data_IF_896149632081
#
_entry.id   IF_896149632081
#
_cell.length_a   1.000
_cell.length_b   1.000
_cell.length_c   1.000
_cell.angle_alpha   90.00
_cell.angle_beta   90.00
_cell.angle_gamma   90.00
#
_symmetry.space_group_name_H-M   'P 1'
#
loop_
_entity.id
_entity.type
_entity.pdbx_description
1 polymer ?
#
# COMPACT_ATOMS: atom_id res chain seq x y z
N UNK A 1 -13.04 -33.12 -5.16
CA UNK A 1 -13.47 -31.91 -5.04
C UNK A 1 -13.43 -31.04 -4.10
N UNK A 2 -12.06 -30.53 -4.35
CA UNK A 2 -11.55 -29.39 -3.22
C UNK A 2 -12.49 -28.05 -2.65
N UNK A 3 -13.67 -28.26 -2.65
CA UNK A 3 -14.27 -26.77 -2.49
C UNK A 3 -13.57 -25.88 -1.31
N UNK A 4 -12.25 -25.40 -1.70
CA UNK A 4 -11.77 -24.32 -1.09
C UNK A 4 -12.40 -23.22 -1.79
N UNK A 5 -12.90 -21.83 -1.25
CA UNK A 5 -13.57 -21.03 -1.54
C UNK A 5 -14.59 -20.94 -1.55
N UNK A 6 -15.70 -20.34 -0.75
CA UNK A 6 -16.89 -19.92 -0.78
C UNK A 6 -17.09 -18.62 -1.07
N UNK A 7 -18.18 -17.85 -1.73
CA UNK A 7 -17.95 -16.65 -2.10
C UNK A 7 -17.89 -15.33 -0.82
N UNK A 8 -17.85 -15.88 0.56
CA UNK A 8 -17.91 -15.04 0.93
C UNK A 8 -16.38 -13.98 1.70
N UNK A 9 -15.54 -14.46 0.91
CA UNK A 9 -14.34 -13.74 0.93
C UNK A 9 -14.56 -12.11 0.39
N UNK A 10 -15.93 -12.03 -0.10
CA UNK A 10 -16.18 -10.32 -0.45
C UNK A 10 -16.10 -9.78 1.28
N UNK A 11 -16.46 -9.79 1.99
CA UNK A 11 -17.03 -9.62 3.40
C UNK A 11 -15.37 -8.72 3.70
N UNK A 12 -13.96 -9.70 3.54
CA UNK A 12 -12.90 -9.30 3.64
C UNK A 12 -12.30 -8.35 3.21
N UNK A 13 -13.05 -7.84 1.80
CA UNK A 13 -12.76 -6.50 1.29
C UNK A 13 -13.24 -5.16 1.51
N UNK A 14 -14.30 -5.66 2.35
CA UNK A 14 -15.21 -3.98 2.68
C UNK A 14 -14.62 -3.68 4.25
N UNK A 15 -14.84 -2.43 4.02
CA UNK A 15 -13.84 -1.40 5.06
C UNK A 15 -15.09 -0.92 5.94
N UNK A 16 -15.80 -1.95 6.61
CA UNK A 16 -16.62 -2.12 7.64
C UNK A 16 -16.40 -1.21 8.74
N UNK A 17 -15.25 -0.65 8.99
CA UNK A 17 -14.92 0.06 10.15
C UNK A 17 -14.12 1.29 10.23
N UNK A 18 -15.06 2.27 10.68
CA UNK A 18 -14.65 3.54 10.28
C UNK A 18 -12.85 3.75 10.75
N UNK A 19 -12.22 3.00 11.73
CA UNK A 19 -10.29 2.79 11.37
C UNK A 19 -9.79 2.34 9.97
N UNK A 20 -10.90 1.70 9.49
CA UNK A 20 -10.25 0.98 7.74
C UNK A 20 -10.16 2.01 7.13
N UNK A 21 -11.67 2.18 7.05
CA UNK A 21 -11.92 3.72 6.17
C UNK A 21 -10.19 5.14 6.21
N UNK A 22 -10.28 5.36 7.93
CA UNK A 22 -9.39 6.66 8.24
C UNK A 22 -8.44 5.68 7.42
N UNK A 23 -8.12 4.79 8.09
CA UNK A 23 -6.31 4.34 7.16
C UNK A 23 -6.04 4.36 5.98
N UNK A 24 -7.44 4.22 5.19
CA UNK A 24 -7.04 4.03 3.81
C UNK A 24 -6.92 5.63 3.08
N UNK A 25 -7.81 6.85 3.65
CA UNK A 25 -8.26 8.44 3.10
C UNK A 25 -6.52 8.44 3.62
N UNK A 26 -6.23 8.06 4.91
CA UNK A 26 -4.86 8.78 5.48
C UNK A 26 -3.73 8.11 4.28
N UNK A 27 -3.39 7.03 3.64
CA UNK A 27 -2.72 6.63 3.16
C UNK A 27 -3.01 7.17 1.74
N UNK A 28 -4.11 7.45 0.76
CA UNK A 28 -4.13 8.37 -0.21
C UNK A 28 -3.86 9.67 -0.05
N UNK A 29 -4.27 10.20 1.05
CA UNK A 29 -2.92 11.66 1.53
C UNK A 29 -1.69 11.58 1.16
N UNK A 30 -1.13 10.91 1.95
CA UNK A 30 0.24 10.37 1.82
C UNK A 30 0.60 10.44 0.63
N UNK A 31 0.16 9.39 -0.26
CA UNK A 31 0.50 9.17 -1.93
C UNK A 31 -0.22 10.34 -2.72
N UNK A 32 -0.68 11.51 -2.38
CA UNK A 32 -1.42 12.16 -2.88
C UNK A 32 -0.44 13.36 -2.93
N UNK A 33 0.43 13.61 -1.28
CA UNK A 33 1.22 14.36 -1.17
C UNK A 33 2.96 14.09 -2.13
N UNK A 34 2.93 12.81 -1.77
CA UNK A 34 4.34 12.00 -2.58
C UNK A 34 4.29 12.38 -3.95
N UNK A 35 2.97 12.37 -4.57
CA UNK A 35 2.98 12.89 -6.14
C UNK A 35 3.02 14.45 -6.31
N UNK A 36 2.22 15.31 -5.84
CA UNK A 36 2.69 16.99 -5.85
C UNK A 36 3.93 17.60 -5.33
N UNK A 37 4.78 16.27 -4.67
CA UNK A 37 6.05 16.82 -4.27
C UNK A 37 7.05 16.28 -5.46
N UNK A 38 6.91 15.07 -5.73
CA UNK A 38 7.37 14.47 -7.37
C UNK A 38 7.49 15.53 -8.70
N UNK A 39 5.78 15.58 -9.00
CA UNK A 39 5.98 17.14 -9.84
C UNK A 39 6.14 17.98 -9.60
N UNK A 40 6.28 19.29 -8.83
CA UNK A 40 6.99 19.77 -7.97
C UNK A 40 8.07 19.95 -8.26
N UNK A 41 9.15 19.10 -8.11
CA UNK A 41 10.12 18.74 -8.21
C UNK A 41 10.71 17.72 -9.43
N UNK A 42 9.98 18.06 -10.31
CA UNK A 42 9.79 16.90 -11.61
C UNK A 42 11.41 17.23 -11.78
N UNK A 43 12.10 18.33 -12.16
CA UNK A 43 13.62 18.49 -13.20
C UNK A 43 14.76 17.25 -12.02
N UNK A 44 14.54 17.97 -10.36
CA UNK A 44 15.22 16.79 -9.78
C UNK A 44 15.46 15.38 -10.05
N UNK A 45 14.24 14.53 -9.86
CA UNK A 45 13.82 13.48 -10.09
C UNK A 45 14.07 12.73 -11.61
N UNK A 46 13.64 13.62 -12.73
CA UNK A 46 13.69 13.39 -13.95
C UNK A 46 15.14 12.79 -14.58
N UNK A 47 16.11 13.16 -13.52
CA UNK A 47 18.23 13.35 -13.90
C UNK A 47 17.69 12.35 -12.99
N UNK A 48 17.35 11.74 -11.65
CA UNK A 48 17.76 10.31 -11.22
C UNK A 48 17.79 8.95 -11.83
N UNK A 49 18.58 8.67 -12.08
CA UNK A 49 18.51 7.37 -12.55
C UNK A 49 17.19 6.31 -12.07
N UNK A 50 17.79 6.38 -10.58
CA UNK A 50 16.92 5.35 -9.94
C UNK A 50 15.35 5.86 -9.66
N UNK A 51 15.09 7.01 -9.48
CA UNK A 51 13.33 7.32 -10.13
C UNK A 51 13.01 6.44 -11.35
N UNK A 52 13.86 7.09 -12.29
CA UNK A 52 13.25 6.43 -13.59
C UNK A 52 13.07 4.44 -13.63
N UNK A 53 14.29 4.19 -12.79
CA UNK A 53 14.19 2.39 -12.55
C UNK A 53 13.34 1.96 -12.35
N UNK A 54 12.76 2.75 -11.00
CA UNK A 54 11.56 2.13 -9.93
C UNK A 54 9.97 3.14 -10.79
N UNK A 55 9.94 4.03 -11.13
CA UNK A 55 8.79 4.16 -12.77
C UNK A 55 8.83 2.78 -13.68
N UNK A 56 10.06 2.63 -14.32
CA UNK A 56 9.78 1.62 -15.23
C UNK A 56 9.45 -0.42 -14.48
N UNK A 57 10.40 0.13 -13.53
CA UNK A 57 9.68 -1.15 -13.07
C UNK A 57 7.94 -1.42 -12.25
N UNK A 58 7.43 -0.15 -11.79
CA UNK A 58 5.69 0.09 -12.20
C UNK A 58 5.33 -0.29 -12.81
N UNK A 59 5.54 0.38 -14.24
CA UNK A 59 4.82 0.63 -15.52
C UNK A 59 4.85 -0.63 -15.84
N UNK A 60 6.18 -1.58 -15.59
CA UNK A 60 6.08 -2.76 -16.30
C UNK A 60 5.34 -3.88 -15.68
N UNK A 61 5.27 -3.86 -14.16
CA UNK A 61 4.51 -4.22 -13.61
C UNK A 61 3.15 -4.42 -13.85
N UNK A 62 2.77 -2.81 -14.18
CA UNK A 62 1.21 -2.65 -14.20
C UNK A 62 0.96 -3.65 -15.77
N UNK A 63 1.99 -3.66 -16.80
CA UNK A 63 1.69 -3.90 -17.99
C UNK A 63 1.26 -5.39 -18.12
N UNK A 64 2.53 -5.96 -16.80
CA UNK A 64 1.84 -7.62 -16.87
C UNK A 64 1.00 -7.89 -16.41
N UNK A 65 0.65 -7.07 -15.49
CA UNK A 65 -1.11 -7.02 -14.57
C UNK A 65 -2.41 -7.01 -15.45
N UNK A 66 -2.16 -6.15 -16.02
CA UNK A 66 -3.18 -6.21 -17.28
C UNK A 66 -3.11 -7.20 -18.22
N UNK A 67 -2.09 -7.42 -18.05
CA UNK A 67 -2.91 -9.16 -19.66
C UNK A 67 -2.30 -10.33 -18.82
N UNK A 68 -2.26 -9.93 -17.46
CA UNK A 68 -2.12 -11.78 -16.73
C UNK A 68 -2.69 -12.09 -15.52
N UNK A 69 -2.82 -10.63 -14.62
CA UNK A 69 -3.14 -10.51 -13.90
C UNK A 69 -5.02 -10.50 -13.02
N UNK A 70 -5.82 -11.72 -12.86
CA UNK A 70 -6.87 -11.90 -12.46
C UNK A 70 -6.88 -11.51 -10.39
N UNK A 71 -5.67 -11.87 -10.31
CA UNK A 71 -5.58 -11.83 -8.54
C UNK A 71 -4.55 -10.71 -8.34
N UNK A 72 -4.83 -9.68 -8.13
CA UNK A 72 -3.93 -8.30 -7.71
C UNK A 72 -3.15 -8.45 -6.79
N UNK A 73 -3.73 -9.12 -5.36
CA UNK A 73 -3.54 -9.49 -4.39
C UNK A 73 -2.10 -10.39 -4.35
N UNK A 74 -1.87 -11.52 -4.85
CA UNK A 74 -1.11 -12.60 -5.26
C UNK A 74 0.45 -11.82 -5.69
N UNK A 75 0.25 -10.86 -6.43
CA UNK A 75 1.17 -10.14 -7.16
C UNK A 75 1.99 -9.05 -7.13
N UNK A 76 0.93 -8.44 -5.32
CA UNK A 76 1.48 -6.95 -4.79
C UNK A 76 2.79 -6.80 -4.19
N UNK A 77 3.19 -8.08 -3.82
CA UNK A 77 4.95 -8.01 -3.23
C UNK A 77 5.89 -7.58 -4.50
N UNK A 78 5.72 -8.05 -6.02
CA UNK A 78 6.87 -7.22 -6.90
C UNK A 78 6.48 -5.92 -6.99
N UNK A 79 5.62 -5.13 -7.00
CA UNK A 79 5.91 -3.52 -6.97
C UNK A 79 6.09 -2.59 -5.82
N UNK A 80 5.33 -3.34 -4.53
CA UNK A 80 4.77 -2.80 -3.28
C UNK A 80 6.43 -1.46 -3.25
N UNK A 81 7.34 -2.96 -3.02
CA UNK A 81 8.70 -1.79 -2.69
C UNK A 81 9.30 -1.03 -3.95
N UNK A 82 9.01 -0.97 -4.98
CA UNK A 82 9.14 0.05 -5.84
C UNK A 82 8.18 1.17 -5.73
N UNK A 83 7.21 0.92 -5.18
CA UNK A 83 6.49 2.34 -4.35
C UNK A 83 6.55 2.82 -3.28
N UNK A 84 6.96 1.81 -2.64
CA UNK A 84 7.60 2.40 -1.09
C UNK A 84 8.70 3.22 -0.95
N UNK A 85 9.87 2.86 -1.99
CA UNK A 85 11.49 3.59 -2.26
C UNK A 85 10.43 5.13 -3.28
N UNK A 86 9.89 5.05 -4.40
CA UNK A 86 9.72 6.01 -4.98
C UNK A 86 8.97 7.31 -3.91
N UNK A 87 7.96 6.37 -2.58
CA UNK A 87 7.39 7.52 -1.93
C UNK A 87 8.49 8.51 -1.43
N UNK A 88 9.42 7.24 -0.54
CA UNK A 88 10.75 7.33 0.48
C UNK A 88 11.22 8.71 -0.72
N UNK A 89 11.84 8.58 -1.78
CA UNK A 89 12.39 9.45 -2.58
C UNK A 89 11.68 10.82 -2.58
N UNK A 90 10.27 11.02 -2.86
CA UNK A 90 9.24 11.94 -3.02
C UNK A 90 8.83 12.95 -1.74
N UNK A 91 9.19 12.02 -0.76
CA UNK A 91 8.83 12.69 0.52
C UNK A 91 10.80 12.96 1.45
N UNK A 92 11.71 12.72 0.44
CA UNK A 92 13.07 13.64 0.99
C UNK A 92 12.93 14.66 1.48
N UNK A 93 12.31 15.50 1.02
CA UNK A 93 11.67 17.13 1.11
C UNK A 93 11.72 17.44 2.38
N UNK A 94 10.56 16.46 2.84
CA UNK A 94 9.65 17.00 3.99
C UNK A 94 10.25 15.98 5.44
N UNK A 95 11.38 14.92 5.20
CA UNK A 95 11.79 14.38 6.18
C UNK A 95 12.33 14.88 7.29
N UNK A 96 13.03 16.37 7.17
CA UNK A 96 13.39 17.14 7.93
C UNK A 96 12.91 17.70 8.93
N UNK A 97 11.32 17.57 8.63
CA UNK A 97 10.03 18.55 9.30
C UNK A 97 9.58 17.44 10.12
N UNK A 98 9.72 17.75 11.72
CA UNK A 98 9.28 17.45 12.81
C UNK A 98 7.34 17.01 12.55
N UNK A 99 6.41 17.96 12.02
CA UNK A 99 5.30 17.81 11.74
C UNK A 99 5.19 16.44 10.45
N UNK A 100 5.92 16.02 9.65
CA UNK A 100 6.07 15.06 8.62
C UNK A 100 6.13 13.93 9.67
N UNK A 101 7.74 13.73 10.16
CA UNK A 101 7.57 12.83 11.32
C UNK A 101 6.68 12.31 12.13
N UNK A 102 6.20 13.44 12.64
CA UNK A 102 4.68 12.52 14.12
C UNK A 102 3.55 12.10 12.86
N UNK A 103 3.48 13.10 11.38
CA UNK A 103 2.35 12.18 10.92
C UNK A 103 2.69 10.87 10.20
N UNK A 104 4.11 10.95 10.22
CA UNK A 104 4.26 9.29 9.78
C UNK A 104 4.22 8.04 10.58
N UNK A 105 4.64 8.72 11.67
CA UNK A 105 4.54 7.80 13.22
C UNK A 105 3.18 7.69 13.78
N UNK A 106 2.17 8.79 13.89
CA UNK A 106 0.58 8.63 13.91
C UNK A 106 0.38 7.42 12.67
N UNK A 107 0.72 7.57 11.57
CA UNK A 107 -0.21 6.69 10.46
C UNK A 107 0.62 5.08 10.72
N UNK A 108 1.80 5.10 11.34
CA UNK A 108 2.37 3.74 11.07
C UNK A 108 1.47 3.25 12.34
N UNK A 109 1.28 4.01 13.83
CA UNK A 109 -0.02 3.39 15.02
C UNK A 109 -1.04 3.24 14.34
N UNK A 110 -1.97 3.72 13.50
CA UNK A 110 -2.78 3.30 12.69
C UNK A 110 -3.03 2.12 12.14
N UNK A 111 -1.74 1.73 10.68
CA UNK A 111 -1.75 0.67 10.40
C UNK A 111 -1.11 -0.82 11.39
N UNK A 112 -0.50 -0.46 12.48
CA UNK A 112 -0.19 -1.23 13.43
C UNK A 112 -1.83 -1.85 13.75
N UNK A 113 -2.51 -1.16 14.45
CA UNK A 113 -3.92 -0.93 14.59
C UNK A 113 -4.64 -2.01 13.85
N UNK A 114 -4.81 -1.30 12.55
CA UNK A 114 -5.60 -1.87 11.38
C UNK A 114 -5.08 -3.26 11.22
N UNK A 115 -3.96 -3.47 11.43
CA UNK A 115 -2.97 -4.80 11.21
C UNK A 115 -3.57 -5.76 11.77
N UNK A 116 -3.25 -5.72 12.99
CA UNK A 116 -4.21 -6.03 14.01
C UNK A 116 -5.27 -6.94 14.06
N UNK A 117 -6.15 -5.69 14.24
CA UNK A 117 -7.65 -6.38 13.67
C UNK A 117 -7.92 -6.98 12.63
N UNK A 118 -7.01 -7.12 11.59
CA UNK A 118 -7.33 -7.84 10.39
C UNK A 118 -7.10 -9.07 10.73
N UNK A 119 -5.27 -9.27 11.52
CA UNK A 119 -5.22 -10.80 11.73
C UNK A 119 -6.37 -11.79 13.00
N UNK A 120 -6.50 -10.76 13.87
CA UNK A 120 -7.72 -11.45 14.44
C UNK A 120 -8.96 -11.79 14.36
N UNK A 121 -9.22 -11.41 13.18
CA UNK A 121 -10.64 -11.57 12.01
C UNK A 121 -10.12 -12.75 11.17
N UNK A 122 -8.93 -12.57 10.85
CA UNK A 122 -8.21 -14.24 9.99
C UNK A 122 -7.99 -15.46 10.88
N UNK A 123 -7.91 -15.06 12.10
CA UNK A 123 -7.87 -16.49 13.28
C UNK A 123 -8.80 -16.59 13.68
N UNK A 124 -9.93 -16.35 14.17
CA UNK A 124 -11.21 -16.21 14.34
C UNK A 124 -12.14 -17.09 13.03
N UNK A 125 -11.71 -16.68 11.55
CA UNK A 125 -12.68 -17.45 10.48
C UNK A 125 -11.60 -18.80 10.22
N UNK A 126 -10.38 -18.82 10.49
CA UNK A 126 -9.59 -20.45 10.46
C UNK A 126 -9.66 -21.17 12.17
N UNK A 127 -10.17 -20.59 13.40
CA UNK A 127 -10.19 -21.28 14.45
C UNK A 127 -11.26 -22.93 13.93
N UNK A 128 -12.36 -22.20 13.39
CA UNK A 128 -12.84 -23.60 13.41
C UNK A 128 -12.40 -24.90 12.23
N UNK A 129 -11.54 -24.72 12.09
CA UNK A 129 -10.33 -25.69 11.10
C UNK A 129 -9.62 -25.98 11.61
N UNK A 130 -9.44 -25.62 12.58
CA UNK A 130 -7.74 -26.33 13.57
C UNK A 130 -8.33 -27.35 14.58
N UNK A 131 -9.09 -27.33 14.58
CA UNK A 131 -10.00 -28.48 15.47
C UNK A 131 -11.02 -29.42 15.08
#
# INVERSE_FOLDING_TARGET
QFRFFKPEINELSRYDTPLQSFTAWFWLGLILLAVAAFLGNYKRYNSNRLSLALLGCMALNAGLHLRYGKELFLYSPNWTYALILLLALAWQGFAKHRWFQITLLIFLVFLMLNNSLLMEMIFNELEPYLY
#
